data_IF_632774279208
#
_entry.id   IF_632774279208
#
_cell.length_a   1.000
_cell.length_b   1.000
_cell.length_c   1.000
_cell.angle_alpha   90.00
_cell.angle_beta   90.00
_cell.angle_gamma   90.00
#
_symmetry.space_group_name_H-M   'P 1'
#
loop_
_entity.id
_entity.type
_entity.pdbx_description
1 polymer ?
#
# COMPACT_ATOMS: atom_id res chain seq x y z
N UNK A 1 18.39 3.55 13.11
CA UNK A 1 19.92 3.56 12.62
C UNK A 1 20.47 4.26 13.43
N UNK A 2 19.89 6.01 13.56
CA UNK A 2 20.40 6.74 14.26
C UNK A 2 20.20 6.09 15.97
N UNK A 3 19.39 5.82 16.26
CA UNK A 3 19.23 5.33 17.54
C UNK A 3 20.42 4.15 17.96
N UNK A 4 20.57 3.32 17.04
CA UNK A 4 21.35 2.41 17.50
C UNK A 4 23.14 2.56 17.33
N UNK A 5 23.44 3.64 16.32
CA UNK A 5 24.81 4.67 16.77
C UNK A 5 24.69 5.30 17.45
N UNK A 6 23.81 5.62 18.57
CA UNK A 6 24.08 6.62 19.65
C UNK A 6 23.63 8.19 18.80
N UNK A 7 23.85 8.58 17.87
CA UNK A 7 23.74 9.87 17.07
C UNK A 7 22.70 11.00 18.23
N UNK A 8 23.13 11.57 18.42
CA UNK A 8 21.72 12.78 19.26
C UNK A 8 21.50 13.49 17.99
N UNK A 9 20.38 13.52 17.92
CA UNK A 9 19.13 14.38 16.99
C UNK A 9 19.11 15.81 17.70
N UNK A 10 19.46 16.93 17.47
CA UNK A 10 18.70 18.16 18.41
C UNK A 10 17.55 18.70 17.69
N UNK A 11 17.54 18.90 16.00
CA UNK A 11 16.53 18.82 15.55
C UNK A 11 16.04 17.76 14.13
N UNK A 12 14.66 18.13 13.90
CA UNK A 12 14.54 17.29 12.35
C UNK A 12 13.36 18.25 11.73
N UNK A 13 13.33 18.26 10.61
CA UNK A 13 12.18 19.49 9.99
C UNK A 13 11.86 18.57 8.70
N UNK A 14 10.80 18.41 8.16
CA UNK A 14 10.42 17.56 7.13
C UNK A 14 9.65 18.82 6.20
N UNK A 15 10.28 19.00 5.22
CA UNK A 15 9.85 20.39 3.86
C UNK A 15 9.75 19.67 2.90
N UNK A 16 8.62 19.93 2.30
CA UNK A 16 8.16 19.26 1.24
C UNK A 16 9.14 17.70 0.74
N UNK A 17 10.08 18.02 0.01
CA UNK A 17 10.62 16.34 -0.41
C UNK A 17 12.23 16.66 0.01
N UNK A 18 12.64 17.33 1.42
CA UNK A 18 13.60 17.62 1.70
C UNK A 18 13.30 17.03 3.30
N UNK A 19 14.43 16.76 4.00
CA UNK A 19 14.49 16.30 5.22
C UNK A 19 15.99 17.37 5.91
N UNK A 20 16.08 17.82 7.04
CA UNK A 20 16.79 18.92 7.31
C UNK A 20 16.79 18.37 8.89
N UNK A 21 17.93 18.17 9.44
CA UNK A 21 18.41 17.44 10.15
C UNK A 21 19.64 18.26 11.42
N UNK A 22 19.33 18.73 12.06
CA UNK A 22 20.62 19.38 13.13
C UNK A 22 21.44 18.83 14.11
N UNK A 23 22.73 18.82 14.45
CA UNK A 23 23.18 18.06 15.52
C UNK A 23 24.00 18.90 16.65
N UNK A 24 23.72 18.63 17.90
CA UNK A 24 24.74 19.62 18.92
C UNK A 24 26.17 19.51 18.97
N UNK A 25 26.48 18.28 18.19
CA UNK A 25 27.86 18.49 18.55
C UNK A 25 28.24 17.73 17.06
N UNK A 26 29.63 18.22 17.18
CA UNK A 26 30.78 18.03 15.69
C UNK A 26 30.71 16.48 15.90
N UNK A 27 30.65 15.37 16.65
CA UNK A 27 31.30 14.17 16.29
C UNK A 27 29.77 13.50 16.21
N UNK A 28 28.64 13.93 16.65
CA UNK A 28 26.93 13.29 16.39
C UNK A 28 26.91 13.86 14.37
N UNK A 29 27.44 14.84 14.18
CA UNK A 29 27.29 15.55 12.84
C UNK A 29 27.99 14.40 12.25
N UNK A 30 29.32 14.30 12.14
CA UNK A 30 30.19 13.40 11.64
C UNK A 30 30.03 12.04 11.58
N UNK A 31 29.45 11.26 12.54
CA UNK A 31 28.80 10.08 12.29
C UNK A 31 27.42 10.16 11.33
N UNK A 32 27.13 10.91 11.75
CA UNK A 32 25.56 11.15 10.84
C UNK A 32 25.70 11.34 9.71
N UNK A 33 26.80 11.84 9.07
CA UNK A 33 27.46 11.77 7.42
C UNK A 33 28.47 9.96 7.12
N UNK A 34 28.08 9.94 8.06
CA UNK A 34 28.99 8.50 7.73
C UNK A 34 28.10 7.54 7.21
N UNK A 35 26.69 7.38 8.02
CA UNK A 35 25.52 6.35 8.24
C UNK A 35 25.12 7.09 6.66
N UNK A 36 24.84 8.03 6.34
CA UNK A 36 24.37 8.59 5.15
C UNK A 36 24.88 8.12 4.09
N UNK A 37 26.02 8.07 4.07
CA UNK A 37 27.46 7.87 2.83
C UNK A 37 26.99 6.43 2.55
N UNK A 38 27.28 5.36 3.76
CA UNK A 38 27.15 4.39 3.75
C UNK A 38 25.98 3.33 2.84
N UNK A 39 24.91 4.42 3.13
CA UNK A 39 23.65 3.54 2.89
C UNK A 39 23.04 4.55 1.31
N UNK A 40 23.95 5.26 0.86
CA UNK A 40 24.03 6.35 -0.27
C UNK A 40 23.74 5.36 -1.67
N UNK A 41 23.65 4.76 -1.68
CA UNK A 41 23.45 3.85 -2.81
C UNK A 41 21.89 3.01 -3.28
N UNK A 42 21.66 3.02 -4.31
CA UNK A 42 20.48 2.28 -5.04
C UNK A 42 21.02 0.81 -5.86
N UNK A 43 20.14 0.20 -5.72
CA UNK A 43 20.11 -0.90 -6.16
C UNK A 43 21.08 -1.78 -7.59
N UNK A 44 21.45 -0.01 -8.46
CA UNK A 44 21.92 -0.41 -9.72
C UNK A 44 22.99 0.59 -9.48
N UNK A 45 23.51 1.11 -8.23
CA UNK A 45 24.78 1.67 -7.92
C UNK A 45 24.58 3.51 -8.34
N UNK A 46 23.58 4.04 -8.15
CA UNK A 46 23.56 5.28 -8.34
C UNK A 46 22.99 5.88 -6.61
N UNK A 47 23.50 7.24 -6.61
CA UNK A 47 23.35 7.89 -5.79
C UNK A 47 21.98 7.81 -5.40
N UNK A 48 21.64 7.47 -3.86
CA UNK A 48 20.26 7.53 -3.23
C UNK A 48 19.37 8.74 -2.94
N UNK A 49 20.75 9.41 -2.10
CA UNK A 49 20.19 10.80 -1.94
C UNK A 49 21.26 11.44 -2.09
N UNK A 50 21.05 13.17 -2.34
CA UNK A 50 21.61 14.29 -2.25
C UNK A 50 21.47 14.92 -1.21
N UNK A 51 22.75 14.91 -0.73
CA UNK A 51 23.52 15.36 0.98
C UNK A 51 23.98 16.84 0.72
N UNK A 52 23.04 17.85 1.22
CA UNK A 52 23.73 18.71 1.18
C UNK A 52 24.19 18.87 3.25
N UNK A 53 25.64 19.59 3.15
CA UNK A 53 25.73 19.61 4.56
C UNK A 53 25.81 21.18 4.98
N UNK A 54 26.28 21.58 6.23
CA UNK A 54 26.56 22.86 6.76
C UNK A 54 27.22 22.58 7.49
N UNK A 55 28.56 22.42 7.64
CA UNK A 55 29.74 22.30 8.99
C UNK A 55 29.74 23.41 9.90
N UNK A 56 29.06 24.98 9.53
CA UNK A 56 28.97 25.87 10.53
C UNK A 56 28.11 25.22 11.52
N UNK A 57 26.26 24.71 10.90
CA UNK A 57 25.20 24.77 12.09
C UNK A 57 25.24 23.21 12.13
N UNK A 58 26.48 22.16 12.10
CA UNK A 58 26.18 20.81 12.35
C UNK A 58 24.70 20.62 11.50
N UNK A 59 24.50 20.83 10.61
CA UNK A 59 23.12 20.57 9.55
C UNK A 59 23.48 19.32 8.26
N UNK A 60 22.29 18.67 7.98
CA UNK A 60 22.27 18.21 6.75
C UNK A 60 20.92 18.06 6.43
N UNK A 61 21.23 18.70 4.90
CA UNK A 61 19.84 18.49 4.22
C UNK A 61 20.09 17.40 3.14
N UNK A 62 19.06 16.67 3.32
CA UNK A 62 18.44 14.85 2.51
C UNK A 62 17.80 15.10 1.75
N UNK A 63 17.65 15.12 0.45
CA UNK A 63 16.36 14.82 -0.78
C UNK A 63 16.50 13.46 -1.79
N UNK A 64 16.25 13.12 -2.00
CA UNK A 64 16.20 12.03 -3.25
C UNK A 64 16.85 12.68 -4.60
N UNK A 65 17.60 11.69 -4.99
CA UNK A 65 18.14 12.35 -6.30
C UNK A 65 17.33 12.28 -7.59
N UNK A 66 17.81 12.89 -7.60
CA UNK A 66 17.11 12.50 -9.79
C UNK A 66 16.99 11.66 -10.06
N UNK A 67 18.70 11.10 -10.11
CA UNK A 67 18.49 9.33 -10.86
C UNK A 67 17.82 8.34 -9.46
N UNK A 68 17.73 8.83 -8.90
CA UNK A 68 16.47 7.53 -7.46
C UNK A 68 15.19 8.08 -7.93
N UNK A 69 15.20 9.24 -7.94
CA UNK A 69 13.32 9.69 -7.99
C UNK A 69 13.04 8.90 -9.55
N UNK A 70 13.96 9.22 -10.63
CA UNK A 70 13.68 8.19 -11.72
C UNK A 70 13.75 7.00 -11.95
N UNK A 71 14.31 6.47 -11.33
CA UNK A 71 14.70 4.64 -11.12
C UNK A 71 13.15 4.39 -10.25
N UNK A 72 13.42 4.84 -9.03
CA UNK A 72 11.76 4.63 -8.44
C UNK A 72 10.47 4.70 -9.17
N UNK A 73 10.21 5.69 -10.17
CA UNK A 73 9.51 5.91 -10.68
C UNK A 73 9.40 4.60 -11.84
N UNK A 74 10.26 4.41 -12.55
CA UNK A 74 10.21 3.42 -14.14
C UNK A 74 9.93 2.56 -13.25
N UNK A 75 10.71 1.63 -12.18
CA UNK A 75 9.75 0.63 -11.59
C UNK A 75 8.66 0.55 -10.59
N UNK A 76 7.99 1.71 -10.58
CA UNK A 76 6.29 1.85 -10.06
C UNK A 76 5.71 1.55 -11.16
N UNK A 77 5.96 2.38 -11.99
CA UNK A 77 5.27 2.29 -13.81
C UNK A 77 5.70 0.87 -13.89
N UNK A 78 6.16 0.60 -14.05
CA UNK A 78 6.55 -0.93 -14.42
C UNK A 78 6.03 -2.09 -14.51
N UNK A 79 5.81 -1.47 -12.55
CA UNK A 79 5.01 -3.08 -11.75
C UNK A 79 3.58 -2.51 -12.01
N UNK A 80 3.02 -1.41 -12.23
CA UNK A 80 1.63 -0.60 -12.53
C UNK A 80 1.11 -1.50 -13.76
N UNK A 81 2.25 -1.75 -14.70
CA UNK A 81 1.90 -1.79 -15.68
C UNK A 81 1.37 -4.00 -15.93
N UNK A 82 2.06 -4.14 -15.20
CA UNK A 82 2.10 -5.61 -14.85
C UNK A 82 0.60 -5.76 -14.25
N UNK A 83 0.44 -4.83 -13.09
CA UNK A 83 -0.93 -4.92 -12.54
C UNK A 83 -2.01 -4.73 -13.22
N UNK A 84 -1.80 -3.95 -13.80
CA UNK A 84 -2.97 -3.20 -15.03
C UNK A 84 -3.19 -4.39 -15.92
N UNK A 85 -2.02 -5.40 -16.35
CA UNK A 85 -2.32 -6.18 -17.78
C UNK A 85 -3.25 -7.11 -16.96
N UNK A 86 -3.14 -7.94 -15.65
CA UNK A 86 -3.18 -8.58 -14.71
C UNK A 86 -4.75 -8.56 -14.79
N UNK A 87 -5.25 -7.27 -13.85
CA UNK A 87 -6.66 -7.00 -14.11
C UNK A 87 -7.39 -6.50 -15.00
N UNK A 88 -7.08 -6.30 -16.34
CA UNK A 88 -7.92 -6.21 -17.43
C UNK A 88 -8.07 -7.50 -18.36
N UNK A 89 -6.71 -8.70 -17.86
CA UNK A 89 -7.05 -10.25 -18.39
C UNK A 89 -7.97 -10.49 -17.62
N UNK A 90 -8.37 -10.22 -15.87
CA UNK A 90 -8.95 -10.84 -15.23
C UNK A 90 -10.34 -10.46 -15.02
N UNK A 91 -10.86 -9.14 -16.05
CA UNK A 91 -11.65 -8.42 -16.51
C UNK A 91 -12.33 -9.38 -17.71
N UNK A 92 -11.91 -10.57 -18.53
CA UNK A 92 -12.49 -10.95 -19.36
C UNK A 92 -12.18 -10.41 -21.05
N UNK A 93 -11.75 -9.01 -21.11
CA UNK A 93 -11.67 -8.25 -22.22
C UNK A 93 -10.71 -8.71 -23.30
N UNK A 94 -11.14 -9.11 -24.29
CA UNK A 94 -10.73 -9.41 -25.39
C UNK A 94 -9.59 -8.57 -26.09
N UNK A 95 -8.22 -8.75 -26.20
CA UNK A 95 -7.79 -7.84 -27.10
C UNK A 95 -7.22 -6.95 -26.14
N UNK A 96 -7.26 -6.84 -24.60
CA UNK A 96 -6.52 -5.54 -23.94
C UNK A 96 -5.39 -4.62 -24.55
N UNK A 97 -5.29 -3.94 -24.97
CA UNK A 97 -3.89 -2.94 -24.79
C UNK A 97 -3.55 -2.43 -23.33
N UNK A 98 -2.22 -2.54 -23.12
CA UNK A 98 -1.84 -2.35 -21.74
C UNK A 98 -0.78 -1.79 -22.36
N UNK A 99 -0.22 -0.33 -22.44
CA UNK A 99 1.49 -0.13 -22.72
C UNK A 99 1.83 1.17 -21.99
N UNK A 100 3.30 1.46 -21.77
CA UNK A 100 3.52 3.09 -21.33
C UNK A 100 3.33 3.57 -22.30
N UNK A 101 3.32 5.26 -21.81
CA UNK A 101 3.33 6.04 -22.52
C UNK A 101 4.16 7.08 -21.73
N UNK A 102 5.25 7.45 -22.36
CA UNK A 102 6.21 8.55 -21.73
C UNK A 102 6.66 7.82 -20.23
N UNK A 103 7.41 8.87 -19.37
CA UNK A 103 7.56 8.32 -18.57
C UNK A 103 6.78 7.76 -17.47
N UNK A 104 5.80 8.33 -17.30
CA UNK A 104 4.58 8.48 -16.27
C UNK A 104 3.57 8.45 -16.30
N UNK A 105 2.80 8.19 -17.62
CA UNK A 105 1.77 7.15 -18.31
C UNK A 105 1.33 5.86 -18.77
N UNK A 106 0.47 5.53 -18.44
CA UNK A 106 0.03 4.11 -19.10
C UNK A 106 -1.33 4.17 -19.85
N UNK A 107 -1.20 4.15 -20.92
CA UNK A 107 -2.38 3.62 -21.97
C UNK A 107 -3.11 2.43 -21.59
N UNK A 108 -4.67 2.50 -21.24
CA UNK A 108 -5.14 0.90 -21.27
C UNK A 108 -6.18 0.91 -22.18
N UNK A 109 -6.38 0.34 -23.06
CA UNK A 109 -7.86 0.09 -24.50
C UNK A 109 -8.28 -0.87 -24.13
N UNK A 110 -9.84 -0.88 -23.83
CA UNK A 110 -10.36 -1.84 -23.44
C UNK A 110 -11.89 -2.34 -24.67
N UNK A 111 -11.31 -2.44 -25.73
CA UNK A 111 -12.11 -2.79 -26.34
C UNK A 111 -13.49 -3.76 -26.42
N UNK A 112 -14.78 -3.30 -26.75
CA UNK A 112 -15.98 -4.49 -26.41
C UNK A 112 -16.66 -4.29 -24.62
N UNK A 113 -15.58 -3.24 -23.79
CA UNK A 113 -16.23 -2.95 -22.81
C UNK A 113 -17.45 -2.36 -22.53
N UNK A 114 -18.74 -2.57 -22.50
CA UNK A 114 -20.16 -1.76 -21.88
C UNK A 114 -20.27 -0.80 -20.98
N UNK A 115 -19.62 -1.08 -19.64
CA UNK A 115 -19.53 -0.78 -18.31
C UNK A 115 -18.25 -0.19 -18.07
N UNK A 116 -17.65 0.91 -18.43
CA UNK A 116 -16.76 1.79 -18.41
C UNK A 116 -16.45 1.72 -16.77
N UNK A 117 -17.69 2.09 -16.29
CA UNK A 117 -17.71 3.02 -14.61
C UNK A 117 -16.72 1.47 -13.98
N UNK A 118 -17.28 0.18 -14.02
CA UNK A 118 -17.12 -0.81 -12.86
C UNK A 118 -15.66 -0.99 -13.61
N UNK A 119 -14.99 -1.18 -14.84
CA UNK A 119 -13.82 -1.03 -15.18
C UNK A 119 -12.87 -0.23 -14.82
N UNK A 120 -13.45 1.07 -14.69
CA UNK A 120 -12.57 1.91 -14.24
C UNK A 120 -11.98 1.61 -12.42
N UNK A 121 -13.38 1.36 -11.89
CA UNK A 121 -13.18 1.17 -10.57
C UNK A 121 -12.30 0.05 -9.86
N UNK A 122 -12.46 -1.08 -10.76
CA UNK A 122 -11.39 -2.20 -10.73
C UNK A 122 -10.13 -1.67 -11.23
N UNK A 123 -10.09 -1.15 -12.22
CA UNK A 123 -8.49 -0.82 -12.57
C UNK A 123 -7.79 0.21 -11.21
N UNK A 124 -8.65 1.56 -11.13
CA UNK A 124 -7.96 2.11 -10.49
C UNK A 124 -7.83 2.18 -9.37
N UNK A 125 -8.49 0.82 -8.19
CA UNK A 125 -8.19 0.70 -7.40
C UNK A 125 -6.98 -0.10 -6.86
N UNK A 126 -6.34 0.96 -5.40
CA UNK A 126 -5.08 1.00 -5.01
C UNK A 126 -5.36 0.15 -3.71
N UNK A 127 -5.47 -1.12 -3.79
CA UNK A 127 -6.19 -2.40 -2.32
C UNK A 127 -5.34 -3.08 -2.63
N UNK A 128 -4.83 -3.25 -0.82
CA UNK A 128 -4.17 -4.33 -0.58
C UNK A 128 -5.11 -4.88 0.76
N UNK A 129 -4.29 -6.12 0.74
CA UNK A 129 -4.74 -6.21 2.75
C UNK A 129 -3.68 -6.68 3.72
N UNK A 130 -4.20 -6.51 4.66
CA UNK A 130 -2.86 -6.87 5.83
C UNK A 130 -3.90 -7.80 7.01
N UNK A 131 -3.34 -8.78 7.48
CA UNK A 131 -3.35 -9.46 8.34
C UNK A 131 -2.88 -8.93 9.52
N UNK A 132 -3.65 -8.63 10.85
CA UNK A 132 -3.36 -8.51 12.09
C UNK A 132 -4.25 -9.24 13.22
N UNK A 133 -3.33 -9.26 13.94
CA UNK A 133 -4.45 -10.09 14.69
C UNK A 133 -5.26 -8.97 16.08
N UNK A 134 -6.47 -9.37 16.55
CA UNK A 134 -6.94 -7.95 17.27
C UNK A 134 -6.27 -8.18 18.64
N UNK A 135 -6.11 -6.89 19.22
CA UNK A 135 -5.39 -6.61 20.03
C UNK A 135 -6.15 -6.96 21.27
N UNK A 136 -5.32 -7.73 22.33
CA UNK A 136 -6.04 -7.93 23.59
C UNK A 136 -6.25 -6.71 24.60
N UNK A 137 -7.39 -6.72 25.30
CA UNK A 137 -7.63 -5.56 26.42
C UNK A 137 -6.42 -5.21 27.45
N UNK A 138 -5.36 -5.69 27.58
CA UNK A 138 -3.87 -5.92 28.12
C UNK A 138 -2.84 -5.06 27.26
N UNK A 139 -3.19 -5.24 26.06
CA UNK A 139 -2.37 -4.49 24.82
C UNK A 139 -2.10 -3.18 25.30
N UNK A 140 -0.85 -2.62 25.28
CA UNK A 140 -0.28 -0.91 25.34
C UNK A 140 -0.74 -0.33 23.95
N UNK A 141 -1.42 0.71 24.53
CA UNK A 141 -1.82 1.74 23.01
C UNK A 141 -0.77 1.83 22.42
N UNK A 142 0.60 1.53 22.76
CA UNK A 142 1.79 1.82 21.46
C UNK A 142 1.75 0.73 20.63
N UNK A 143 1.01 -0.04 20.86
CA UNK A 143 1.05 -1.48 19.71
C UNK A 143 -0.35 -2.13 19.33
N UNK A 144 -0.97 -0.92 19.91
CA UNK A 144 -2.06 -1.17 18.86
C UNK A 144 -2.87 -0.11 18.30
N UNK A 145 -4.08 -0.19 17.54
CA UNK A 145 -4.65 0.72 16.26
C UNK A 145 -5.88 0.38 16.32
N UNK A 146 -7.17 1.43 16.16
CA UNK A 146 -8.29 1.49 16.02
C UNK A 146 -8.69 1.42 14.77
N UNK A 147 -9.55 0.46 14.45
CA UNK A 147 -10.20 0.64 12.83
C UNK A 147 -11.59 0.49 12.59
N UNK A 148 -12.11 0.97 11.68
CA UNK A 148 -13.46 0.44 11.95
C UNK A 148 -13.69 -0.28 10.73
N UNK A 149 -15.10 -0.83 10.71
CA UNK A 149 -15.26 -2.13 9.74
C UNK A 149 -15.66 -0.98 8.53
N UNK A 150 -15.56 -1.77 7.18
CA UNK A 150 -16.46 -1.42 5.99
C UNK A 150 -17.46 -1.26 5.96
N UNK A 151 -18.23 -2.29 6.93
CA UNK A 151 -19.96 -1.71 7.32
C UNK A 151 -19.94 -1.39 8.49
N UNK A 152 -19.86 0.40 8.72
CA UNK A 152 -20.03 1.11 9.74
C UNK A 152 -20.49 1.28 10.87
N UNK A 153 -22.11 0.08 10.35
CA UNK A 153 -22.59 -0.25 11.41
C UNK A 153 -22.55 -1.27 12.04
N UNK A 154 -21.20 -1.96 12.17
CA UNK A 154 -20.71 -2.98 13.05
C UNK A 154 -19.31 -2.04 13.86
N UNK A 155 -19.79 -0.63 13.98
CA UNK A 155 -18.46 -0.07 14.94
C UNK A 155 -17.25 -0.22 14.34
N UNK A 156 -15.85 -0.54 15.00
CA UNK A 156 -14.61 -0.52 15.45
C UNK A 156 -14.17 -1.02 16.41
N UNK A 157 -12.85 -1.76 16.07
CA UNK A 157 -12.26 -3.00 16.54
C UNK A 157 -10.77 -2.67 16.72
N UNK A 158 -10.28 -2.74 17.85
CA UNK A 158 -8.47 -2.88 18.07
C UNK A 158 -7.91 -3.95 17.51
N UNK A 159 -6.92 -3.54 16.77
CA UNK A 159 -6.00 -4.44 15.97
C UNK A 159 -4.22 -4.43 16.57
N UNK A 160 -3.58 -5.13 16.67
CA UNK A 160 -2.04 -4.91 16.99
C UNK A 160 -1.89 -4.41 15.65
N UNK A 161 -0.66 -3.37 16.06
CA UNK A 161 0.09 -2.61 14.73
C UNK A 161 1.03 -3.36 14.01
N UNK A 162 1.11 -4.88 14.88
CA UNK A 162 1.84 -5.56 13.90
C UNK A 162 1.19 -6.32 12.48
N UNK A 163 2.00 -6.40 11.41
CA UNK A 163 1.13 -6.65 10.36
C UNK A 163 1.89 -8.57 10.56
N UNK A 164 1.00 -9.42 10.18
CA UNK A 164 1.45 -11.00 10.08
C UNK A 164 1.51 -11.31 8.62
N UNK A 165 0.94 -10.82 7.54
CA UNK A 165 0.93 -11.16 6.53
C UNK A 165 0.16 -10.08 5.88
N UNK A 166 1.20 -9.52 4.52
CA UNK A 166 0.16 -8.66 3.97
C UNK A 166 0.01 -8.84 2.29
N UNK A 167 -1.11 -8.16 1.41
CA UNK A 167 -1.40 -8.87 0.66
C UNK A 167 -0.55 -9.22 -0.89
N UNK A 168 0.70 -8.56 -0.63
CA UNK A 168 1.86 -8.77 -1.62
C UNK A 168 2.27 -10.53 -1.54
N UNK A 169 2.02 -11.33 -0.59
CA UNK A 169 2.21 -12.56 -0.37
C UNK A 169 1.17 -13.62 -0.83
N UNK A 170 -0.04 -12.75 -1.35
CA UNK A 170 -0.89 -13.78 -1.83
C UNK A 170 -0.71 -13.93 -3.25
N UNK A 171 -0.67 -15.40 -3.41
CA UNK A 171 -0.19 -15.80 -4.87
C UNK A 171 -1.57 -16.03 -5.95
N UNK A 172 -2.81 -16.18 -4.93
CA UNK A 172 -4.15 -16.53 -5.78
C UNK A 172 -5.22 -16.07 -4.32
N UNK A 173 -6.06 -15.40 -4.97
CA UNK A 173 -7.39 -15.71 -4.49
C UNK A 173 -8.74 -15.78 -5.32
N UNK A 174 -9.55 -16.95 -5.40
CA UNK A 174 -10.80 -16.74 -5.23
C UNK A 174 -11.99 -16.73 -4.43
N UNK A 175 -13.34 -15.89 -5.10
CA UNK A 175 -14.70 -15.82 -4.54
C UNK A 175 -15.03 -17.46 -4.38
N UNK A 176 -16.19 -17.67 -3.50
CA UNK A 176 -16.82 -18.63 -4.01
C UNK A 176 -17.93 -18.73 -2.24
N UNK A 177 -18.73 -19.80 -2.19
CA UNK A 177 -19.51 -19.61 -0.44
C UNK A 177 -19.11 -20.65 0.13
N UNK A 178 -19.44 -20.84 1.20
CA UNK A 178 -19.10 -21.70 2.49
C UNK A 178 -20.68 -22.93 2.88
N UNK A 179 -20.71 -23.38 3.39
CA UNK A 179 -21.86 -24.87 3.67
C UNK A 179 -23.29 -24.19 4.01
N UNK A 180 -23.09 -22.97 4.54
CA UNK A 180 -24.13 -22.10 4.27
C UNK A 180 -25.02 -20.93 3.59
N UNK A 181 -24.29 -20.95 2.36
CA UNK A 181 -24.78 -19.68 1.24
C UNK A 181 -23.88 -18.42 1.35
N UNK A 182 -23.16 -17.76 2.20
CA UNK A 182 -22.46 -16.77 2.61
C UNK A 182 -21.28 -16.84 1.81
N UNK A 183 -21.03 -15.73 0.48
CA UNK A 183 -20.11 -15.18 0.38
C UNK A 183 -18.84 -15.58 1.15
N UNK A 184 -17.56 -16.16 0.32
CA UNK A 184 -15.75 -16.50 1.17
C UNK A 184 -15.57 -16.11 -0.05
N UNK A 185 -14.10 -15.54 0.45
CA UNK A 185 -13.00 -15.79 -0.12
C UNK A 185 -11.87 -16.49 -0.11
N UNK A 186 -11.19 -17.93 -0.91
CA UNK A 186 -10.61 -18.38 -0.59
C UNK A 186 -8.86 -18.18 -1.23
N UNK A 187 -8.07 -17.90 0.00
CA UNK A 187 -6.45 -17.02 -0.23
C UNK A 187 -5.92 -18.76 0.06
N UNK A 188 -4.83 -17.96 -0.87
CA UNK A 188 -3.42 -18.88 -1.16
C UNK A 188 -2.38 -17.85 -0.88
N UNK A 189 -1.23 -18.20 -0.29
CA UNK A 189 -0.48 -17.34 0.17
C UNK A 189 1.04 -18.07 -0.19
N UNK A 190 1.84 -17.35 -0.61
CA UNK A 190 2.95 -17.74 -1.23
C UNK A 190 3.92 -18.55 0.80
N UNK A 191 4.87 -19.52 0.22
CA UNK A 191 5.39 -19.93 1.40
C UNK A 191 6.03 -19.03 2.35
N UNK A 192 6.39 -17.84 2.31
CA UNK A 192 6.73 -17.00 3.51
C UNK A 192 5.70 -16.45 3.89
N UNK A 193 4.54 -16.02 3.65
CA UNK A 193 3.32 -15.80 4.00
C UNK A 193 2.69 -16.94 4.92
N UNK A 194 2.94 -18.21 4.36
CA UNK A 194 2.55 -19.21 5.17
C UNK A 194 2.86 -19.74 6.50
N UNK A 195 4.22 -19.21 5.74
CA UNK A 195 4.77 -20.07 7.17
C UNK A 195 4.62 -18.56 8.56
N UNK A 196 4.77 -17.58 8.36
CA UNK A 196 4.52 -16.21 9.03
C UNK A 196 3.03 -16.26 9.70
N UNK A 197 1.49 -16.42 8.85
CA UNK A 197 0.39 -17.14 9.29
C UNK A 197 0.43 -18.17 10.22
N UNK A 198 1.28 -19.07 9.40
CA UNK A 198 1.57 -20.30 10.75
C UNK A 198 2.07 -20.31 12.19
N UNK A 199 3.10 -19.20 12.36
CA UNK A 199 3.42 -18.58 13.26
C UNK A 199 2.88 -18.19 13.99
N UNK A 200 2.16 -17.08 13.52
CA UNK A 200 1.46 -16.45 14.30
C UNK A 200 -0.04 -16.66 14.81
N UNK A 201 -0.89 -17.56 14.03
CA UNK A 201 -1.72 -18.53 14.59
C UNK A 201 -1.92 -19.67 15.60
N UNK A 202 -0.73 -20.66 14.98
CA UNK A 202 0.17 -21.74 16.10
C UNK A 202 -0.22 -21.19 17.81
N UNK A 203 0.51 -20.04 18.26
CA UNK A 203 0.02 -19.80 19.38
C UNK A 203 -1.32 -19.02 20.07
N UNK A 204 -2.19 -18.71 19.02
CA UNK A 204 -3.11 -17.23 18.94
C UNK A 204 -4.75 -18.44 18.83
N UNK A 205 -4.86 -19.73 19.18
CA UNK A 205 -6.26 -20.15 18.63
C UNK A 205 -7.08 -19.95 19.64
N UNK A 206 -8.05 -19.30 19.32
CA UNK A 206 -9.55 -18.83 20.02
C UNK A 206 -8.85 -17.23 20.03
N UNK A 207 -8.04 -16.68 19.45
CA UNK A 207 -8.22 -14.90 19.23
C UNK A 207 -8.64 -14.85 17.83
N UNK A 208 -9.15 -13.58 17.71
CA UNK A 208 -9.61 -13.27 16.53
C UNK A 208 -8.35 -12.35 15.27
N UNK A 209 -8.42 -13.05 14.08
CA UNK A 209 -7.90 -12.30 13.25
C UNK A 209 -8.78 -11.88 12.52
N UNK A 210 -7.82 -10.62 12.31
CA UNK A 210 -8.95 -8.81 11.38
C UNK A 210 -8.03 -9.36 10.13
N UNK A 211 -9.17 -8.76 9.40
CA UNK A 211 -8.34 -8.18 7.53
C UNK A 211 -8.91 -7.32 7.50
N UNK A 212 -8.03 -6.48 7.37
CA UNK A 212 -7.82 -4.97 6.89
C UNK A 212 -7.72 -4.94 5.63
N UNK A 213 -8.95 -4.00 4.59
CA UNK A 213 -8.71 -3.34 3.32
C UNK A 213 -7.99 -2.56 3.50
N UNK A 214 -6.55 -2.09 2.65
CA UNK A 214 -5.80 -1.24 3.01
C UNK A 214 -6.67 -0.45 1.19
N UNK A 215 -6.94 0.45 1.53
CA UNK A 215 -7.35 1.09 -0.01
C UNK A 215 -6.46 3.06 -0.01
N UNK A 216 -5.80 3.38 -0.62
CA UNK A 216 -5.59 4.81 -0.82
C UNK A 216 -6.25 5.43 -1.67
N UNK A 217 -6.82 6.52 -1.46
CA UNK A 217 -8.19 7.42 -1.59
C UNK A 217 -7.36 8.65 -2.24
N UNK A 218 -7.70 9.72 -2.96
CA UNK A 218 -7.15 10.77 -3.69
C UNK A 218 -8.13 11.83 -2.72
N UNK A 219 -7.56 13.03 -2.38
CA UNK A 219 -8.59 13.95 -1.80
C UNK A 219 -8.04 15.77 -2.50
N UNK A 220 -8.95 15.57 -3.45
CA UNK A 220 -8.49 17.04 -3.82
C UNK A 220 -9.21 18.32 -2.78
N UNK A 221 -8.56 19.11 -2.88
CA UNK A 221 -9.03 20.31 -1.80
C UNK A 221 -9.06 21.64 -2.19
N UNK A 222 -9.76 22.42 -2.78
CA UNK A 222 -9.44 23.63 -2.94
C UNK A 222 -8.73 24.47 -2.26
N UNK A 223 -7.58 25.24 -2.06
CA UNK A 223 -6.75 25.84 -1.90
C UNK A 223 -6.40 27.12 -2.63
N UNK A 224 -6.20 28.01 -1.81
CA UNK A 224 -6.07 29.52 -2.46
C UNK A 224 -4.15 29.75 -2.10
N UNK A 225 -4.20 30.23 -3.22
CA UNK A 225 -2.19 30.32 -3.86
C UNK A 225 -1.71 31.55 -3.10
N UNK A 226 -0.71 32.03 -3.28
CA UNK A 226 -0.20 33.24 -2.15
C UNK A 226 -0.53 34.81 -3.32
N UNK A 227 -1.41 34.46 -4.43
CA UNK A 227 -1.54 34.82 -5.51
C UNK A 227 -3.15 35.36 -5.16
N UNK A 228 -3.80 34.72 -4.72
CA UNK A 228 -4.87 34.87 -4.51
C UNK A 228 -5.74 33.97 -5.48
N UNK A 229 -5.29 33.23 -6.26
CA UNK A 229 -6.02 32.19 -7.44
C UNK A 229 -6.34 30.98 -6.29
N UNK A 230 -7.47 30.66 -6.91
CA UNK A 230 -8.39 29.00 -6.36
C UNK A 230 -7.28 28.16 -6.99
N UNK A 231 -6.79 27.01 -6.45
CA UNK A 231 -5.78 25.99 -6.97
C UNK A 231 -6.48 24.54 -6.21
N UNK A 232 -6.76 23.81 -6.65
CA UNK A 232 -6.86 22.26 -6.62
C UNK A 232 -5.14 21.43 -6.01
N UNK A 233 -5.21 21.70 -4.86
CA UNK A 233 -4.13 20.78 -3.96
C UNK A 233 -5.07 18.85 -4.08
N UNK A 234 -4.31 18.66 -4.86
CA UNK A 234 -4.57 16.92 -4.49
C UNK A 234 -3.34 16.37 -3.64
N UNK A 235 -4.60 15.63 -2.43
CA UNK A 235 -3.56 15.19 -1.58
C UNK A 235 -4.15 13.73 -1.60
N UNK A 236 -2.97 12.25 -1.01
CA UNK A 236 -3.59 11.23 -0.99
C UNK A 236 -3.40 10.50 0.68
N UNK A 237 -4.74 10.06 1.12
CA UNK A 237 -4.48 9.57 2.37
C UNK A 237 -4.64 7.85 2.30
N UNK A 238 -4.50 7.29 3.30
CA UNK A 238 -4.54 5.73 2.96
C UNK A 238 -5.76 5.56 4.00
N UNK A 239 -6.56 4.64 3.78
CA UNK A 239 -8.21 4.18 4.16
C UNK A 239 -7.78 2.82 5.10
N UNK A 240 -8.06 2.56 5.95
CA UNK A 240 -8.17 0.93 6.10
C UNK A 240 -9.02 0.73 7.05
N UNK A 241 -10.31 -0.08 6.66
CA UNK A 241 -11.40 -0.87 6.79
C UNK A 241 -11.26 -2.41 7.45
N UNK A 242 -11.93 -2.82 8.20
CA UNK A 242 -11.88 -4.14 8.82
C UNK A 242 -12.79 -5.00 7.93
N UNK A 243 -13.01 -5.64 7.18
CA UNK A 243 -13.40 -6.33 5.82
C UNK A 243 -14.10 -7.38 6.78
N UNK A 244 -13.04 -8.33 7.53
CA UNK A 244 -13.75 -9.63 8.45
C UNK A 244 -12.74 -9.62 9.48
N UNK A 245 -13.47 -10.22 10.84
CA UNK A 245 -12.76 -10.31 12.21
C UNK A 245 -13.50 -11.54 12.61
N UNK A 246 -12.50 -12.60 12.15
CA UNK A 246 -12.57 -14.42 12.47
C UNK A 246 -11.68 -14.58 13.74
N UNK A 247 -12.72 -15.60 14.34
CA UNK A 247 -11.96 -16.54 15.60
C UNK A 247 -11.00 -17.21 14.73
N UNK A 248 -9.52 -17.75 14.68
CA UNK A 248 -8.84 -18.68 14.32
C UNK A 248 -8.81 -20.12 14.75
N UNK A 249 -9.49 -20.81 14.18
CA UNK A 249 -9.98 -22.22 14.87
C UNK A 249 -8.87 -23.12 14.95
N UNK A 250 -8.11 -22.76 13.92
CA UNK A 250 -6.95 -23.77 13.59
C UNK A 250 -5.64 -23.41 13.05
N UNK A 251 -4.45 -23.82 13.01
CA UNK A 251 -3.25 -23.08 12.75
C UNK A 251 -3.55 -22.76 11.02
N UNK A 252 -3.33 -21.76 10.66
CA UNK A 252 -3.45 -21.48 9.45
C UNK A 252 -1.88 -21.45 8.37
N UNK A 253 -2.02 -21.86 7.42
CA UNK A 253 -0.93 -21.95 6.87
C UNK A 253 -0.95 -21.34 5.49
N UNK A 254 -0.83 -21.79 4.27
CA UNK A 254 -0.70 -21.69 2.90
C UNK A 254 -1.92 -21.08 2.49
N UNK A 255 -2.67 -22.14 2.72
CA UNK A 255 -4.13 -21.84 1.93
C UNK A 255 -4.95 -21.42 3.37
N UNK A 256 -6.13 -20.62 3.49
CA UNK A 256 -7.47 -20.55 4.02
C UNK A 256 -8.44 -19.36 3.11
N UNK A 257 -9.38 -19.57 4.31
CA UNK A 257 -10.91 -18.62 4.00
C UNK A 257 -10.88 -17.48 4.26
N UNK A 258 -11.64 -16.49 3.73
CA UNK A 258 -11.80 -15.27 4.53
C UNK A 258 -13.22 -15.32 4.51
N UNK A 259 -13.98 -14.96 5.51
CA UNK A 259 -15.76 -14.90 5.58
C UNK A 259 -16.37 -13.68 5.95
N UNK A 260 -17.60 -13.62 6.45
CA UNK A 260 -18.36 -11.92 5.95
C UNK A 260 -17.60 -11.37 5.69
N UNK A 261 -17.43 -11.05 4.00
CA UNK A 261 -16.77 -10.27 2.72
C UNK A 261 -17.89 -9.33 2.65
N UNK A 262 -19.12 -9.54 3.09
CA UNK A 262 -20.37 -8.91 2.74
C UNK A 262 -21.12 -9.56 1.22
N UNK A 263 -21.29 -8.99 -0.07
CA UNK A 263 -22.19 -10.17 -0.97
C UNK A 263 -21.18 -10.86 -1.95
N UNK A 264 -21.63 -11.31 -2.53
CA UNK A 264 -20.67 -12.46 -3.52
C UNK A 264 -20.32 -11.18 -4.40
N UNK A 265 -20.95 -10.56 -4.91
CA UNK A 265 -20.10 -9.53 -5.98
C UNK A 265 -19.09 -8.91 -4.95
N UNK A 266 -19.06 -8.35 -3.65
CA UNK A 266 -17.80 -7.57 -3.11
C UNK A 266 -16.45 -8.99 -2.60
N UNK A 267 -17.19 -10.08 -2.48
CA UNK A 267 -16.20 -11.13 -2.31
C UNK A 267 -15.62 -11.77 -4.10
N UNK A 268 -16.18 -11.18 -4.71
CA UNK A 268 -15.55 -11.60 -6.61
C UNK A 268 -14.65 -10.32 -6.42
N UNK A 269 -15.13 -9.22 -6.39
CA UNK A 269 -14.40 -8.16 -6.46
C UNK A 269 -12.77 -8.22 -5.54
N UNK A 270 -13.21 -8.24 -4.49
CA UNK A 270 -11.66 -8.73 -3.31
C UNK A 270 -11.64 -9.83 -4.37
N UNK A 271 -11.71 -10.88 -4.45
CA UNK A 271 -10.52 -12.19 -5.12
C UNK A 271 -10.02 -11.44 -6.30
N UNK A 272 -10.79 -10.75 -7.29
CA UNK A 272 -10.16 -10.01 -8.54
C UNK A 272 -8.91 -9.23 -8.18
N UNK A 273 -9.16 -8.22 -7.01
CA UNK A 273 -7.97 -7.42 -7.02
C UNK A 273 -6.34 -8.01 -6.41
N UNK A 274 -6.97 -9.38 -5.25
CA UNK A 274 -6.11 -9.59 -4.79
C UNK A 274 -5.15 -10.84 -5.95
N UNK A 275 -5.95 -11.28 -6.33
CA UNK A 275 -5.06 -12.55 -7.64
C UNK A 275 -4.36 -11.41 -8.59
N UNK A 276 -5.28 -10.02 -8.89
CA UNK A 276 -3.88 -8.97 -9.83
C UNK A 276 -2.98 -8.41 -8.98
N UNK A 277 -3.17 -8.71 -8.04
CA UNK A 277 -1.80 -7.60 -7.20
C UNK A 277 -2.18 -6.20 -6.98
N UNK A 278 -1.59 -5.79 -5.85
CA UNK A 278 -1.63 -4.17 -5.41
C UNK A 278 -1.05 -3.43 -6.68
N UNK A 279 -1.50 -2.13 -6.60
CA UNK A 279 -0.78 -1.07 -7.46
C UNK A 279 0.77 -0.30 -7.03
N UNK A 280 1.79 -0.59 -7.20
CA UNK A 280 2.94 -0.01 -6.20
C UNK A 280 2.44 0.69 -6.42
N UNK A 281 2.42 1.97 -6.82
CA UNK A 281 2.31 3.37 -6.74
C UNK A 281 0.59 3.87 -7.12
N UNK A 282 -0.13 4.71 -6.48
CA UNK A 282 -0.97 5.35 -6.35
C UNK A 282 -1.10 5.87 -8.32
N UNK A 283 -2.11 5.68 -8.89
CA UNK A 283 -2.52 6.37 -10.51
C UNK A 283 -4.06 7.26 -10.40
N UNK A 284 -3.20 8.04 -11.14
CA UNK A 284 -5.30 8.95 -11.35
C UNK A 284 -5.39 8.95 -12.72
N UNK A 285 -6.87 8.93 -13.46
CA UNK A 285 -7.06 8.86 -14.50
C UNK A 285 -7.12 10.53 -14.78
N UNK A 286 -6.32 10.39 -16.56
CA UNK A 286 -5.60 12.04 -16.74
C UNK A 286 -6.63 12.04 -18.03
N UNK A 287 -6.80 11.16 -19.11
CA UNK A 287 -7.81 11.35 -19.75
C UNK A 287 -8.49 10.30 -20.15
N UNK A 288 -9.80 10.56 -20.22
CA UNK A 288 -10.85 9.41 -20.77
C UNK A 288 -11.30 9.47 -22.55
N UNK A 289 -11.55 8.66 -23.72
CA UNK A 289 -12.20 8.62 -24.53
C UNK A 289 -12.76 7.15 -24.81
N UNK A 290 -13.89 7.75 -25.15
CA UNK A 290 -14.94 6.37 -25.77
C UNK A 290 -15.36 6.53 -27.06
N UNK A 291 -14.80 5.26 -27.97
CA UNK A 291 -14.58 5.37 -29.17
C UNK A 291 -16.16 4.45 -29.25
N UNK A 292 -17.33 5.14 -29.87
CA UNK A 292 -18.79 3.93 -30.15
C UNK A 292 -18.16 3.36 -31.65
N UNK A 293 -18.98 1.94 -32.00
CA UNK A 293 -18.94 1.53 -33.15
C UNK A 293 -19.30 2.22 -34.22
N UNK A 294 -17.85 2.06 -35.12
CA UNK A 294 -17.77 2.67 -36.69
C UNK A 294 -18.77 1.97 -37.45
#
# INVERSE_FOLDING_TARGET
>A
KFRDDRISVESSQKKDKELSFSFASDEDYNKALKVFGDDNITAVGTALYDIQTNTIRNSVDISYSQSAIKEIRDYAVGQNLMTLRNRVNELGVSEPIVQRQGSSRIVVELPGVQDTTAAKKIIGKTANLEFRLEAAPTTSRLRKEEFTYQDERMGSAYLEKNIIVAGERVTNASSGFDESGFAQVNISLDMQGGRAMQKATSGNIGRRLGVLFVERKNKSTLTIDENGDEVIEQSSYIEKNIISLATVQAVLGTGFRITGVGSPQEASELALLLRAGALAAPMQFVEERTVGPS
#
